data_IF_234254205912
#
_entry.id   IF_234254205912
#
_cell.length_a   1.000
_cell.length_b   1.000
_cell.length_c   1.000
_cell.angle_alpha   90.00
_cell.angle_beta   90.00
_cell.angle_gamma   90.00
#
_symmetry.space_group_name_H-M   'P 1'
#
loop_
_entity.id
_entity.type
_entity.pdbx_description
1 polymer ?
#
# COMPACT_ATOMS: atom_id res chain seq x y z
N UNK A 1 -7.92 -30.56 2.52
CA UNK A 1 -8.70 -29.59 2.20
C UNK A 1 -8.20 -28.22 2.14
N UNK A 2 -8.14 -27.89 1.10
CA UNK A 2 -7.29 -26.30 1.07
C UNK A 2 -8.62 -25.71 1.38
N UNK A 3 -8.45 -24.84 2.29
CA UNK A 3 -9.97 -23.96 2.65
C UNK A 3 -9.62 -22.19 1.42
N UNK A 4 -10.79 -22.54 0.89
CA UNK A 4 -10.90 -21.28 -0.17
C UNK A 4 -11.00 -20.11 0.68
N UNK A 5 -10.14 -19.12 0.97
CA UNK A 5 -10.03 -17.93 1.08
C UNK A 5 -11.24 -16.71 0.39
N UNK A 6 -12.27 -16.81 1.05
CA UNK A 6 -13.26 -15.96 0.54
C UNK A 6 -12.28 -14.20 0.50
N UNK A 7 -12.23 -13.82 -0.95
CA UNK A 7 -11.03 -12.74 -0.97
C UNK A 7 -12.39 -11.69 -1.58
N UNK A 8 -13.59 -12.36 -1.46
CA UNK A 8 -14.82 -11.51 -2.02
C UNK A 8 -14.69 -10.17 -1.04
N UNK A 9 -14.83 -8.83 -2.18
CA UNK A 9 -15.03 -7.27 -1.85
C UNK A 9 -16.18 -6.77 -1.46
N UNK A 10 -16.66 -6.41 -0.29
CA UNK A 10 -18.15 -6.17 -0.01
C UNK A 10 -17.90 -4.18 -1.47
N UNK A 11 -19.46 -4.96 -1.44
CA UNK A 11 -20.11 -3.89 -2.75
C UNK A 11 -19.84 -2.42 -2.31
N UNK A 12 -19.65 -2.03 -1.59
CA UNK A 12 -19.28 -0.19 -1.21
C UNK A 12 -17.80 -0.57 -1.23
N UNK A 13 -17.17 -1.44 -1.38
CA UNK A 13 -15.78 -0.62 -1.95
C UNK A 13 -16.14 0.24 -3.10
N UNK A 14 -14.87 1.54 -3.09
CA UNK A 14 -14.52 2.20 -4.54
C UNK A 14 -13.86 1.57 -5.56
N UNK A 15 -13.97 1.63 -6.48
CA UNK A 15 -12.88 0.93 -7.50
C UNK A 15 -11.27 0.93 -7.37
N UNK A 16 -11.01 2.00 -6.86
CA UNK A 16 -9.57 2.09 -6.31
C UNK A 16 -9.10 1.38 -5.59
N UNK A 17 -10.11 1.33 -4.93
CA UNK A 17 -9.50 0.21 -3.46
C UNK A 17 -9.69 -0.94 -3.61
N UNK A 18 -10.50 -1.65 -4.23
CA UNK A 18 -10.54 -2.67 -5.31
C UNK A 18 -9.10 -2.89 -6.05
N UNK A 19 -8.71 -2.32 -6.92
CA UNK A 19 -7.41 -2.58 -7.76
C UNK A 19 -6.36 -2.25 -6.41
N UNK A 20 -6.39 -1.51 -5.59
CA UNK A 20 -5.05 -1.77 -4.99
C UNK A 20 -5.11 -2.92 -3.52
N UNK A 21 -5.98 -3.47 -3.55
CA UNK A 21 -6.29 -4.77 -2.74
C UNK A 21 -5.66 -5.81 -3.22
N UNK A 22 -6.27 -6.10 -4.43
CA UNK A 22 -6.10 -7.28 -5.39
C UNK A 22 -4.71 -7.02 -5.79
N UNK A 23 -4.26 -5.63 -6.55
CA UNK A 23 -2.24 -5.59 -6.52
C UNK A 23 -1.48 -5.73 -5.71
N UNK A 24 -1.99 -5.54 -4.51
CA UNK A 24 -1.73 -5.91 -3.06
C UNK A 24 -1.53 -7.37 -2.94
N UNK A 25 -2.24 -7.93 -3.01
CA UNK A 25 -2.37 -10.21 -3.05
C UNK A 25 -1.61 -10.37 -3.92
N UNK A 26 -1.96 -9.72 -5.76
CA UNK A 26 -1.24 -10.02 -6.43
C UNK A 26 0.35 -10.59 -6.19
N UNK A 27 0.90 -9.23 -5.78
CA UNK A 27 2.14 -8.74 -5.46
C UNK A 27 2.82 -10.12 -4.42
N UNK A 28 2.04 -10.05 -3.67
CA UNK A 28 2.06 -10.83 -1.91
C UNK A 28 1.90 -12.41 -2.53
N UNK A 29 1.26 -13.04 -3.35
CA UNK A 29 0.96 -14.22 -3.85
C UNK A 29 1.99 -14.81 -5.29
N UNK A 30 2.17 -13.76 -5.61
CA UNK A 30 3.44 -14.14 -6.63
C UNK A 30 4.24 -12.84 -6.94
N UNK A 31 5.47 -12.33 -6.30
CA UNK A 31 5.96 -10.94 -6.89
C UNK A 31 7.04 -10.89 -7.67
N UNK A 32 7.15 -12.19 -8.41
CA UNK A 32 7.67 -12.01 -10.06
C UNK A 32 7.01 -11.19 -10.90
N UNK A 33 5.60 -11.29 -10.70
CA UNK A 33 4.41 -10.96 -11.27
C UNK A 33 4.98 -9.49 -11.89
N UNK A 34 5.70 -8.59 -10.63
CA UNK A 34 6.08 -7.28 -10.60
C UNK A 34 7.03 -6.64 -11.48
N UNK A 35 8.46 -7.67 -11.55
CA UNK A 35 9.21 -7.15 -12.11
C UNK A 35 9.14 -6.80 -13.47
N UNK A 36 8.00 -7.09 -14.56
CA UNK A 36 7.68 -6.48 -15.57
C UNK A 36 7.70 -4.67 -15.74
N UNK A 37 6.71 -4.37 -14.39
CA UNK A 37 6.77 -3.10 -14.08
C UNK A 37 7.75 -2.45 -14.04
N UNK A 38 8.89 -2.97 -12.83
CA UNK A 38 10.20 -2.59 -12.59
C UNK A 38 10.95 -2.05 -13.77
N UNK A 39 11.23 -3.16 -14.63
CA UNK A 39 11.99 -3.17 -15.79
C UNK A 39 11.07 -1.73 -16.61
N UNK A 40 9.75 -2.00 -17.31
CA UNK A 40 9.35 -0.77 -17.94
C UNK A 40 9.63 0.65 -17.29
N UNK A 41 9.33 1.04 -15.36
CA UNK A 41 9.82 1.85 -15.43
C UNK A 41 11.33 2.16 -15.46
N UNK A 42 12.70 1.45 -15.71
CA UNK A 42 13.72 1.52 -15.64
C UNK A 42 14.09 2.04 -17.09
N UNK A 43 13.51 1.91 -18.33
CA UNK A 43 13.22 1.93 -19.19
C UNK A 43 12.76 4.39 -19.62
N UNK A 44 12.18 4.39 -18.45
CA UNK A 44 11.90 5.81 -18.13
C UNK A 44 13.40 6.60 -17.44
N UNK A 45 13.84 6.08 -17.26
CA UNK A 45 15.10 6.83 -16.42
C UNK A 45 16.15 7.39 -17.03
N UNK A 46 16.51 8.58 -17.02
CA UNK A 46 17.51 9.94 -17.30
C UNK A 46 18.47 10.07 -16.46
N UNK A 47 19.33 9.30 -16.45
CA UNK A 47 20.35 9.65 -15.19
C UNK A 47 19.24 9.28 -13.90
N UNK A 48 18.86 10.07 -12.67
CA UNK A 48 18.16 10.38 -11.58
C UNK A 48 16.58 10.67 -11.87
N UNK A 49 16.10 11.51 -13.33
CA UNK A 49 15.10 11.46 -13.62
C UNK A 49 14.59 10.57 -13.91
N UNK A 50 13.22 10.21 -13.23
CA UNK A 50 12.07 9.24 -13.97
C UNK A 50 11.22 10.24 -14.94
N UNK A 51 11.07 9.89 -16.25
CA UNK A 51 10.27 10.52 -17.03
C UNK A 51 8.51 9.43 -17.06
N UNK A 52 7.45 10.54 -16.55
CA UNK A 52 6.55 9.77 -16.44
C UNK A 52 5.60 10.24 -17.59
N UNK A 53 5.03 9.31 -18.54
CA UNK A 53 3.91 10.05 -19.81
C UNK A 53 3.16 10.74 -19.12
N UNK A 54 2.79 11.72 -19.35
CA UNK A 54 1.37 13.31 -19.26
C UNK A 54 1.90 13.46 -18.11
N UNK A 55 3.00 13.86 -16.92
CA UNK A 55 3.09 13.60 -16.27
C UNK A 55 4.60 14.70 -15.89
N UNK A 56 4.42 15.65 -15.05
CA UNK A 56 6.28 16.41 -14.08
C UNK A 56 7.55 14.75 -14.12
N UNK A 57 8.47 15.38 -15.12
CA UNK A 57 9.46 14.64 -14.83
C UNK A 57 9.65 14.66 -13.42
N UNK A 58 9.66 13.39 -12.60
CA UNK A 58 10.26 13.00 -10.75
C UNK A 58 11.45 12.91 -11.07
N UNK A 59 12.61 13.88 -10.05
CA UNK A 59 13.91 13.83 -9.82
C UNK A 59 13.86 13.01 -8.85
N UNK A 60 14.30 11.66 -8.81
CA UNK A 60 14.96 10.85 -7.37
C UNK A 60 16.02 11.15 -6.69
N UNK A 61 15.89 10.44 -5.57
CA UNK A 61 17.32 10.97 -4.91
C UNK A 61 17.96 9.31 -5.11
N UNK A 62 17.52 8.19 -5.41
CA UNK A 62 18.03 6.99 -5.25
C UNK A 62 18.45 6.16 -6.59
N UNK A 63 17.42 7.07 -7.83
CA UNK A 63 17.89 6.73 -9.11
C UNK A 63 17.40 5.24 -9.30
N UNK A 64 18.08 4.86 -10.81
CA UNK A 64 17.54 3.60 -11.44
C UNK A 64 17.82 2.33 -10.08
N UNK A 65 19.45 2.60 -9.13
CA UNK A 65 19.40 1.46 -8.73
C UNK A 65 19.18 1.03 -7.58
N UNK A 66 17.67 1.73 -6.78
CA UNK A 66 16.65 1.32 -6.48
C UNK A 66 15.78 0.64 -6.73
N UNK A 67 15.65 0.75 -8.01
CA UNK A 67 14.73 0.00 -8.94
C UNK A 67 15.03 -1.28 -9.46
N UNK A 68 16.40 -1.46 -9.35
CA UNK A 68 16.91 -2.46 -9.69
C UNK A 68 17.44 -3.61 -8.53
N UNK A 69 17.16 -3.23 -7.00
CA UNK A 69 17.47 -4.00 -6.32
C UNK A 69 16.07 -4.13 -5.41
N UNK A 70 14.94 -3.84 -6.04
CA UNK A 70 13.89 -3.97 -5.74
C UNK A 70 13.49 -5.54 -6.68
N UNK A 71 13.97 -5.18 -8.17
CA UNK A 71 14.10 -6.15 -9.06
C UNK A 71 14.44 -7.55 -8.19
N UNK A 72 15.67 -7.39 -7.98
CA UNK A 72 16.55 -8.33 -7.49
C UNK A 72 15.66 -9.00 -6.22
N UNK A 73 15.40 -8.74 -5.14
CA UNK A 73 14.22 -8.68 -4.33
C UNK A 73 13.40 -9.77 -4.41
N UNK A 74 12.77 -9.11 -5.76
CA UNK A 74 11.67 -10.14 -6.57
C UNK A 74 11.50 -11.17 -6.96
N UNK A 75 12.95 -11.09 -7.32
CA UNK A 75 13.61 -12.42 -7.95
C UNK A 75 13.38 -13.41 -7.12
N UNK A 76 13.97 -13.49 -5.85
CA UNK A 76 14.13 -14.43 -4.45
C UNK A 76 12.85 -14.37 -3.17
N UNK A 77 12.33 -13.41 -3.86
CA UNK A 77 10.72 -13.34 -3.01
C UNK A 77 9.99 -14.65 -3.09
N UNK A 78 9.93 -14.84 -1.78
CA UNK A 78 9.03 -16.28 -1.72
C UNK A 78 7.10 -15.53 -1.15
N UNK A 79 6.47 -16.05 -1.94
CA UNK A 79 5.18 -16.08 -1.61
C UNK A 79 4.52 -16.21 -0.55
N UNK A 80 4.16 -14.89 -0.19
CA UNK A 80 3.13 -15.07 1.32
C UNK A 80 1.71 -14.71 1.26
N UNK A 81 1.29 -15.06 3.02
CA UNK A 81 -0.09 -14.74 2.80
C UNK A 81 -0.60 -14.01 2.30
N UNK A 82 -1.73 -14.19 1.45
CA UNK A 82 -2.81 -12.97 1.06
C UNK A 82 -3.63 -12.05 1.88
N UNK A 83 -3.82 -11.68 1.79
CA UNK A 83 -4.54 -10.18 2.66
C UNK A 83 -6.23 -10.60 2.41
N UNK A 84 -6.55 -9.86 3.57
CA UNK A 84 -7.93 -10.35 3.61
C UNK A 84 -8.80 -9.19 3.68
N UNK A 85 -9.81 -8.91 3.08
CA UNK A 85 -10.55 -7.57 3.45
C UNK A 85 -11.19 -7.57 4.41
N UNK A 86 -11.16 -6.72 5.14
CA UNK A 86 -11.84 -6.39 6.83
C UNK A 86 -12.70 -5.26 6.49
N UNK A 87 -13.67 -5.11 6.81
CA UNK A 87 -14.97 -3.92 6.21
C UNK A 87 -14.73 -3.24 7.63
N UNK A 88 -13.98 -3.72 8.73
CA UNK A 88 -14.12 -2.43 9.68
C UNK A 88 -13.06 -1.77 9.99
N UNK A 89 -11.85 -2.63 9.64
CA UNK A 89 -10.26 -1.58 9.02
C UNK A 89 -10.93 -0.31 8.00
N UNK A 90 -11.72 -1.06 6.98
CA UNK A 90 -11.73 0.15 5.65
C UNK A 90 -12.22 1.38 6.12
N UNK A 91 -14.26 0.85 6.65
CA UNK A 91 -14.86 1.94 7.96
C UNK A 91 -13.54 2.95 8.74
N UNK A 92 -12.49 2.45 9.66
CA UNK A 92 -11.70 3.26 10.25
C UNK A 92 -10.85 4.65 9.80
N UNK A 93 -10.38 3.54 8.21
CA UNK A 93 -9.75 4.22 7.47
C UNK A 93 -10.19 5.67 6.60
N UNK A 94 -11.28 5.60 6.52
CA UNK A 94 -12.17 6.39 5.66
C UNK A 94 -12.77 7.25 6.65
N UNK A 95 -13.35 7.30 8.04
CA UNK A 95 -13.18 8.36 8.98
C UNK A 95 -12.02 9.23 9.57
N UNK A 96 -10.95 8.42 8.92
CA UNK A 96 -9.61 9.57 8.97
C UNK A 96 -9.59 9.89 7.70
N UNK A 97 -9.73 9.38 6.50
CA UNK A 97 -9.52 10.60 5.51
C UNK A 97 -10.75 11.58 4.83
N UNK A 98 -12.06 11.68 5.72
CA UNK A 98 -13.02 12.56 5.68
C UNK A 98 -12.94 13.81 6.68
N UNK A 99 -12.25 12.85 8.03
CA UNK A 99 -11.66 14.14 9.04
C UNK A 99 -10.21 15.08 9.20
N UNK A 100 -9.20 14.03 8.29
CA UNK A 100 -8.22 15.21 8.07
C UNK A 100 -7.83 15.40 6.20
N UNK A 101 -8.34 15.15 5.50
CA UNK A 101 -8.60 15.26 4.18
C UNK A 101 -8.94 17.19 3.75
N UNK A 102 -10.13 17.37 4.62
CA UNK A 102 -10.66 18.80 4.19
C UNK A 102 -10.00 19.69 4.86
N UNK A 103 -9.03 19.28 6.00
CA UNK A 103 -7.97 19.61 6.50
C UNK A 103 -6.25 20.27 6.14
N UNK A 104 -6.57 19.41 5.31
CA UNK A 104 -4.71 19.46 4.61
C UNK A 104 -4.18 19.16 5.60
N UNK A 105 -4.66 18.25 6.56
CA UNK A 105 -3.56 17.54 7.85
C UNK A 105 -3.13 15.98 7.05
N UNK A 106 -1.66 16.02 7.28
CA UNK A 106 -0.57 15.02 7.13
C UNK A 106 -0.42 14.36 8.48
N UNK A 107 -0.82 13.28 9.15
CA UNK A 107 -0.74 12.65 10.43
C UNK A 107 -1.46 11.60 10.15
N UNK A 108 -1.27 10.82 11.25
CA UNK A 108 -1.42 9.23 11.57
C UNK A 108 -3.10 9.06 12.43
N UNK A 109 -2.78 10.09 13.65
CA UNK A 109 -3.86 11.10 14.74
C UNK A 109 -5.13 11.42 13.83
N UNK A 110 -5.94 11.32 14.19
CA UNK A 110 -7.60 12.55 13.87
C UNK A 110 -7.13 13.66 14.65
N UNK A 111 -8.23 14.34 13.99
CA UNK A 111 -8.00 15.87 13.54
C UNK A 111 -7.99 16.24 14.92
N UNK A 112 -8.53 15.57 16.03
CA UNK A 112 -8.93 16.32 17.24
C UNK A 112 -7.52 15.06 18.52
N UNK A 113 -6.83 13.78 17.73
CA UNK A 113 -5.81 13.67 18.31
C UNK A 113 -5.91 12.42 18.88
N UNK A 114 -6.88 12.24 18.52
CA UNK A 114 -7.34 10.64 19.02
C UNK A 114 -6.40 9.76 17.80
N UNK A 115 -5.30 8.58 18.56
CA UNK A 115 -4.60 7.69 17.60
C UNK A 115 -5.47 6.67 17.19
N UNK A 116 -4.54 5.96 16.31
CA UNK A 116 -5.05 5.11 15.30
C UNK A 116 -5.92 4.35 15.88
N UNK A 117 -4.87 3.40 17.06
CA UNK A 117 -5.60 1.92 18.21
C UNK A 117 -6.98 2.73 18.34
N UNK A 118 -7.23 3.69 18.80
CA UNK A 118 -8.42 4.27 19.72
C UNK A 118 -9.43 4.18 18.63
N UNK A 119 -9.15 4.54 17.62
CA UNK A 119 -9.84 4.88 16.06
C UNK A 119 -10.23 3.30 15.86
N UNK A 120 -9.60 2.29 15.73
CA UNK A 120 -9.95 1.15 15.73
C UNK A 120 -10.78 0.17 16.36
N UNK A 121 -10.58 0.45 17.55
CA UNK A 121 -11.59 0.36 18.83
C UNK A 121 -12.93 0.56 18.53
N UNK A 122 -12.95 1.80 17.70
CA UNK A 122 -14.50 2.34 17.56
C UNK A 122 -15.17 0.81 17.06
N UNK A 123 -14.77 0.39 15.96
CA UNK A 123 -15.06 -0.69 15.01
C UNK A 123 -15.22 -2.31 15.78
N UNK A 124 -14.57 -2.33 16.95
CA UNK A 124 -14.31 -3.77 17.57
C UNK A 124 -12.82 -4.15 17.03
N UNK A 125 -11.92 -3.38 16.49
CA UNK A 125 -10.69 -4.20 16.31
C UNK A 125 -10.07 -3.77 17.86
N UNK A 126 -9.55 -5.25 18.32
CA UNK A 126 -8.96 -5.49 19.72
C UNK A 126 -7.75 -5.98 19.47
N UNK A 127 -7.04 -6.66 18.60
CA UNK A 127 -5.83 -7.09 18.54
C UNK A 127 -5.20 -6.67 16.87
N UNK A 128 -4.49 -5.54 16.91
CA UNK A 128 -3.94 -5.48 16.14
C UNK A 128 -2.21 -5.55 16.26
N UNK A 129 -1.05 -5.71 14.84
CA UNK A 129 0.07 -5.75 15.58
C UNK A 129 0.93 -4.24 14.73
N UNK A 130 0.92 -2.81 15.42
CA UNK A 130 1.32 -1.96 14.98
C UNK A 130 2.68 -2.38 14.69
N UNK A 131 3.42 -2.38 13.40
CA UNK A 131 4.46 -2.16 12.95
C UNK A 131 5.04 -0.53 12.65
N UNK A 132 5.37 0.01 13.77
CA UNK A 132 5.80 1.37 13.99
C UNK A 132 7.13 1.26 13.05
N UNK A 133 7.09 1.39 11.51
CA UNK A 133 8.56 1.96 11.39
C UNK A 133 9.05 2.84 11.94
N UNK A 134 9.93 2.66 12.94
CA UNK A 134 11.15 3.66 12.88
C UNK A 134 12.04 3.89 11.70
N UNK A 135 12.10 4.36 10.97
CA UNK A 135 12.73 5.77 10.09
C UNK A 135 13.26 6.82 10.95
N UNK A 136 14.48 5.77 11.01
CA UNK A 136 15.88 7.00 11.80
C UNK A 136 15.99 7.33 10.47
N UNK A 137 15.79 9.11 9.93
CA UNK A 137 16.57 9.44 9.58
C UNK A 137 17.55 9.56 9.88
#
# INVERSE_FOLDING_TARGET
MAEQVDTSLPSDVQELDRQIFELANRLRGDPRSFIPYLQEMLGRFDGDSLRQPGKTTLRTKEGPAAVNEAIEYLNRAEPVRMLRWNAELGKAARDHVVDIGPKGLVRHESSDGTPVKERLKRYGIKHFISFSSRAKC
#
